data_IF_048582288652
#
_entry.id   IF_048582288652
#
_cell.length_a   1.000
_cell.length_b   1.000
_cell.length_c   1.000
_cell.angle_alpha   90.00
_cell.angle_beta   90.00
_cell.angle_gamma   90.00
#
_symmetry.space_group_name_H-M   'P 1'
#
loop_
_entity.id
_entity.type
_entity.pdbx_description
1 polymer ?
#
# COMPACT_ATOMS: atom_id res chain seq x y z
N UNK A 1 50.57 -35.73 68.54
CA UNK A 1 49.97 -37.31 68.90
C UNK A 1 48.63 -37.50 68.98
N UNK A 2 47.83 -37.65 67.76
CA UNK A 2 47.44 -38.67 67.39
C UNK A 2 46.42 -39.66 68.02
N UNK A 3 45.03 -39.60 67.31
CA UNK A 3 44.37 -40.78 67.71
C UNK A 3 42.97 -40.10 67.10
N UNK A 4 42.37 -40.16 65.96
CA UNK A 4 42.17 -40.99 65.01
C UNK A 4 40.70 -42.10 65.03
N UNK A 5 39.71 -41.54 64.84
CA UNK A 5 38.15 -42.55 64.54
C UNK A 5 37.91 -41.96 63.47
N UNK A 6 37.83 -42.82 62.64
CA UNK A 6 37.30 -43.22 61.49
C UNK A 6 35.70 -43.20 61.76
N UNK A 7 34.17 -42.61 61.35
CA UNK A 7 32.80 -42.78 60.40
C UNK A 7 33.08 -43.17 59.21
N UNK A 8 32.88 -44.09 59.11
CA UNK A 8 32.29 -44.32 57.68
C UNK A 8 30.84 -43.89 56.93
N UNK A 9 31.47 -43.50 56.03
CA UNK A 9 30.02 -43.54 55.38
C UNK A 9 29.81 -43.97 53.84
N UNK A 10 29.03 -45.42 53.79
CA UNK A 10 28.46 -45.87 52.94
C UNK A 10 27.41 -45.22 51.86
N UNK A 11 27.07 -45.57 50.72
CA UNK A 11 26.21 -45.74 49.77
C UNK A 11 25.69 -44.69 48.93
N UNK A 12 25.23 -44.55 47.43
CA UNK A 12 24.80 -43.18 46.97
C UNK A 12 25.17 -43.47 45.11
N UNK A 13 25.52 -44.94 45.06
CA UNK A 13 25.89 -44.87 43.18
C UNK A 13 24.29 -45.27 42.40
N UNK A 14 24.07 -43.73 42.04
CA UNK A 14 23.26 -43.60 41.61
C UNK A 14 22.97 -44.08 40.21
N UNK A 15 22.24 -44.93 39.26
CA UNK A 15 22.03 -45.90 37.98
C UNK A 15 21.47 -44.87 37.25
N UNK A 16 22.92 -44.10 36.33
CA UNK A 16 22.08 -43.19 35.15
C UNK A 16 21.20 -44.04 34.32
N UNK A 17 20.07 -43.48 34.53
CA UNK A 17 19.32 -43.46 33.30
C UNK A 17 20.08 -43.46 31.66
N UNK A 18 20.28 -44.66 30.71
CA UNK A 18 20.35 -44.23 29.40
C UNK A 18 19.46 -43.86 28.99
N UNK A 19 19.68 -42.42 28.63
CA UNK A 19 18.61 -41.75 27.54
C UNK A 19 18.37 -41.96 26.56
N UNK A 20 17.72 -42.48 25.79
CA UNK A 20 17.17 -43.01 24.48
C UNK A 20 18.07 -42.06 23.46
N UNK A 21 19.15 -42.47 22.61
CA UNK A 21 20.00 -41.87 21.62
C UNK A 21 18.90 -41.44 20.78
N UNK A 22 18.43 -40.40 20.35
CA UNK A 22 17.80 -39.87 18.95
C UNK A 22 18.53 -40.77 17.37
N UNK A 23 17.89 -41.51 16.31
CA UNK A 23 18.57 -41.70 15.15
C UNK A 23 18.40 -40.65 14.62
N UNK A 24 19.58 -40.58 13.23
CA UNK A 24 19.32 -39.89 12.20
C UNK A 24 18.17 -40.02 11.23
N UNK A 25 17.66 -41.16 10.95
CA UNK A 25 16.42 -41.70 10.26
C UNK A 25 15.47 -40.48 11.40
N UNK A 26 14.94 -40.92 12.29
CA UNK A 26 14.02 -40.84 13.07
C UNK A 26 14.14 -38.66 13.23
N UNK A 27 14.75 -37.96 12.99
CA UNK A 27 15.17 -36.30 12.69
C UNK A 27 15.00 -36.24 11.59
N UNK A 28 15.49 -36.53 10.45
CA UNK A 28 15.33 -36.66 9.05
C UNK A 28 13.78 -36.99 8.24
N UNK A 29 12.80 -37.73 9.46
CA UNK A 29 11.44 -37.99 8.95
C UNK A 29 10.95 -36.64 10.26
N UNK A 30 11.08 -35.89 10.54
CA UNK A 30 10.52 -35.31 11.58
C UNK A 30 10.61 -33.74 10.59
N UNK A 31 11.77 -33.49 10.10
CA UNK A 31 12.38 -32.28 9.07
C UNK A 31 10.97 -32.41 7.57
N UNK A 32 11.11 -34.06 7.22
CA UNK A 32 10.53 -33.95 6.32
C UNK A 32 9.32 -33.55 6.22
N UNK A 33 8.19 -34.78 7.49
CA UNK A 33 7.17 -33.72 7.64
C UNK A 33 6.52 -32.18 7.84
N UNK A 34 8.03 -31.51 8.12
CA UNK A 34 7.72 -30.20 8.82
C UNK A 34 7.49 -29.68 7.72
N UNK A 35 8.53 -29.82 6.52
CA UNK A 35 8.83 -29.08 5.43
C UNK A 35 7.52 -29.19 4.32
N UNK A 36 6.71 -30.77 4.36
CA UNK A 36 5.60 -31.02 3.78
C UNK A 36 4.35 -29.95 4.30
N UNK A 37 4.58 -29.85 5.73
CA UNK A 37 2.99 -28.90 6.39
C UNK A 37 3.57 -27.57 6.13
N UNK A 38 4.76 -26.88 6.03
CA UNK A 38 5.50 -25.99 5.57
C UNK A 38 5.19 -25.50 3.86
N UNK A 39 5.11 -26.55 3.03
CA UNK A 39 4.54 -26.21 1.78
C UNK A 39 2.83 -25.81 1.18
N UNK A 40 2.75 -26.48 2.06
CA UNK A 40 0.81 -25.83 2.42
C UNK A 40 0.92 -25.03 2.49
N UNK A 41 1.24 -24.64 4.12
CA UNK A 41 0.84 -23.84 5.03
C UNK A 41 1.08 -22.19 4.38
N UNK A 42 2.31 -21.60 3.75
CA UNK A 42 3.00 -20.93 3.27
C UNK A 42 1.99 -19.91 2.25
N UNK A 43 1.21 -20.89 1.26
CA UNK A 43 0.65 -20.40 0.38
C UNK A 43 -0.38 -19.41 0.86
N UNK A 44 -1.26 -20.42 2.03
CA UNK A 44 -2.42 -19.96 2.48
C UNK A 44 -1.83 -18.98 3.72
N UNK A 45 -1.26 -18.75 4.30
CA UNK A 45 -0.48 -17.63 5.36
C UNK A 45 -0.34 -16.51 3.84
N UNK A 46 -0.14 -16.61 3.18
CA UNK A 46 0.35 -15.04 2.09
C UNK A 46 -0.57 -14.70 1.66
N UNK A 47 -2.04 -15.84 1.53
CA UNK A 47 -3.29 -14.98 0.83
C UNK A 47 -4.21 -14.74 2.14
N UNK A 48 -4.02 -15.08 3.22
CA UNK A 48 -4.66 -14.26 4.70
C UNK A 48 -3.99 -13.08 4.60
N UNK A 49 -2.54 -12.70 4.48
CA UNK A 49 -2.17 -11.85 4.67
C UNK A 49 -2.49 -10.39 3.86
N UNK A 50 -2.53 -10.99 2.70
CA UNK A 50 -2.70 -10.01 1.29
C UNK A 50 -4.52 -9.65 1.79
N UNK A 51 -5.43 -10.85 2.18
CA UNK A 51 -6.74 -9.95 2.42
C UNK A 51 -6.74 -9.29 3.77
N UNK A 52 -5.86 -9.78 4.57
CA UNK A 52 -6.19 -8.38 6.00
C UNK A 52 -5.66 -7.03 5.69
N UNK A 53 -4.17 -7.17 4.36
CA UNK A 53 -4.09 -5.69 4.46
C UNK A 53 -5.04 -5.16 3.14
N UNK A 54 -6.17 -6.13 2.64
CA UNK A 54 -6.58 -5.12 1.90
C UNK A 54 -8.18 -4.94 2.62
N UNK A 55 -8.46 -5.26 4.07
CA UNK A 55 -9.22 -4.98 4.78
C UNK A 55 -8.67 -3.22 5.28
N UNK A 56 -7.43 -3.88 6.01
CA UNK A 56 -6.80 -2.30 6.05
C UNK A 56 -7.20 -1.23 5.16
N UNK A 57 -6.51 -1.55 3.80
CA UNK A 57 -6.67 -0.85 2.93
C UNK A 57 -8.17 0.14 2.77
N UNK A 58 -8.89 -0.33 2.85
CA UNK A 58 -10.42 -0.57 2.69
C UNK A 58 -11.43 0.53 3.55
N UNK A 59 -10.45 0.04 5.19
CA UNK A 59 -10.49 1.13 6.29
C UNK A 59 -10.09 2.68 6.15
N UNK A 60 -8.80 2.56 5.62
CA UNK A 60 -8.11 3.65 5.78
C UNK A 60 -8.85 4.19 4.51
N UNK A 61 -9.21 3.67 3.62
CA UNK A 61 -10.11 4.83 2.66
C UNK A 61 -10.67 5.26 3.05
N UNK A 62 -12.02 4.49 3.52
CA UNK A 62 -13.25 5.00 4.28
C UNK A 62 -12.32 6.29 5.17
N UNK A 63 -11.67 6.21 5.77
CA UNK A 63 -11.64 7.17 6.52
C UNK A 63 -11.28 8.98 6.15
N UNK A 64 -10.70 8.27 4.61
CA UNK A 64 -10.13 9.40 3.94
C UNK A 64 -11.22 10.18 3.56
N UNK A 65 -12.16 9.03 2.93
CA UNK A 65 -13.50 9.46 1.88
C UNK A 65 -14.10 10.58 3.24
N UNK A 66 -13.98 10.17 4.39
CA UNK A 66 -14.71 11.04 5.32
C UNK A 66 -14.04 12.54 5.51
N UNK A 67 -12.73 12.33 5.57
CA UNK A 67 -11.77 13.50 5.78
C UNK A 67 -12.37 14.77 4.39
N UNK A 68 -12.42 13.93 3.00
CA UNK A 68 -12.35 14.67 2.37
C UNK A 68 -13.88 15.53 2.25
N UNK A 69 -15.10 14.71 2.35
CA UNK A 69 -16.11 15.09 2.66
C UNK A 69 -16.69 16.25 3.61
N UNK A 70 -15.92 15.83 4.99
CA UNK A 70 -15.88 17.17 5.68
C UNK A 70 -14.94 18.56 5.13
N UNK A 71 -13.54 18.33 4.59
CA UNK A 71 -13.17 19.34 3.83
C UNK A 71 -14.13 20.19 2.58
N UNK A 72 -14.80 19.49 2.27
CA UNK A 72 -15.53 19.41 0.75
C UNK A 72 -16.75 20.72 1.55
N UNK A 73 -17.12 20.25 3.00
CA UNK A 73 -18.71 20.75 3.15
C UNK A 73 -18.22 22.09 4.01
N UNK A 74 -16.73 22.11 4.21
CA UNK A 74 -16.46 23.72 4.76
C UNK A 74 -15.85 24.87 3.62
N UNK A 75 -15.87 24.26 2.63
CA UNK A 75 -15.05 24.59 1.55
C UNK A 75 -15.98 24.89 0.62
N UNK A 76 -17.81 25.19 0.60
CA UNK A 76 -18.49 25.96 0.01
C UNK A 76 -18.66 24.40 -1.07
N UNK A 77 -18.62 22.86 -0.77
CA UNK A 77 -18.84 22.02 -1.79
C UNK A 77 -17.54 21.81 -2.78
N UNK A 78 -16.67 22.58 -2.59
CA UNK A 78 -15.29 22.56 -3.27
C UNK A 78 -14.55 21.70 -3.16
N UNK A 79 -13.59 20.78 -3.84
CA UNK A 79 -12.40 20.02 -3.39
C UNK A 79 -10.75 20.99 -3.69
N UNK A 80 -9.68 20.77 -2.95
CA UNK A 80 -8.51 21.54 -2.80
C UNK A 80 -7.48 21.36 -4.40
N UNK A 81 -7.46 22.55 -4.91
CA UNK A 81 -6.32 22.60 -6.02
C UNK A 81 -5.00 21.69 -5.39
N UNK A 82 -5.03 20.46 -5.41
CA UNK A 82 -3.89 19.73 -5.13
C UNK A 82 -2.49 19.47 -6.00
N UNK A 83 -1.36 19.43 -5.25
CA UNK A 83 -0.02 19.44 -6.22
C UNK A 83 0.07 17.90 -6.48
N UNK A 84 1.07 17.89 -7.41
CA UNK A 84 1.43 16.27 -8.00
C UNK A 84 2.95 16.19 -7.62
N UNK A 85 3.38 15.86 -6.35
CA UNK A 85 4.66 15.53 -6.05
C UNK A 85 5.07 15.16 -4.29
N UNK A 86 3.95 14.45 -3.94
CA UNK A 86 4.14 13.29 -3.31
C UNK A 86 4.57 13.38 -1.63
N UNK A 87 4.78 14.65 -1.44
CA UNK A 87 5.39 14.71 -0.37
C UNK A 87 4.82 15.17 1.18
N UNK A 88 4.99 14.53 2.17
CA UNK A 88 4.41 15.47 3.67
C UNK A 88 5.76 16.32 4.06
N UNK A 89 6.65 16.91 3.76
CA UNK A 89 8.28 17.31 4.51
C UNK A 89 8.66 17.22 3.18
N UNK A 90 10.15 18.22 3.38
CA UNK A 90 11.01 18.05 2.91
C UNK A 90 12.51 17.48 3.63
N UNK A 91 12.17 16.10 4.32
CA UNK A 91 12.87 15.31 4.91
C UNK A 91 13.93 14.93 3.38
N UNK A 92 14.05 14.78 1.93
CA UNK A 92 14.79 14.19 1.39
C UNK A 92 15.46 15.35 1.08
N UNK A 93 15.39 16.72 1.55
CA UNK A 93 16.41 17.85 1.25
C UNK A 93 17.47 17.19 2.67
N UNK A 94 16.42 17.11 3.86
CA UNK A 94 17.39 17.64 5.51
C UNK A 94 16.71 16.76 6.26
N UNK A 95 17.07 15.01 6.18
CA UNK A 95 16.56 14.41 7.45
C UNK A 95 16.33 14.56 8.45
N UNK A 96 17.21 15.43 8.82
CA UNK A 96 18.06 15.79 10.68
C UNK A 96 16.92 16.84 10.76
N UNK A 97 16.26 17.99 9.87
CA UNK A 97 15.59 18.86 10.46
C UNK A 97 14.20 19.01 9.72
N UNK A 98 13.11 18.05 9.66
CA UNK A 98 11.99 17.60 8.53
C UNK A 98 10.94 19.45 8.64
N UNK A 99 11.00 19.51 7.83
CA UNK A 99 9.81 20.87 7.55
C UNK A 99 8.59 20.27 7.10
N UNK A 100 7.27 20.35 7.39
CA UNK A 100 6.24 19.84 6.91
C UNK A 100 5.26 20.84 5.82
N UNK A 101 5.34 20.07 4.42
CA UNK A 101 4.80 21.27 3.28
C UNK A 101 3.42 21.57 3.60
N UNK A 102 2.92 22.94 3.24
CA UNK A 102 1.52 23.08 3.30
C UNK A 102 0.99 22.57 2.23
N UNK A 103 -0.73 22.60 2.46
CA UNK A 103 -1.03 22.04 1.08
C UNK A 103 -1.25 22.81 -0.16
N UNK A 104 -0.70 23.84 -0.65
CA UNK A 104 0.00 24.83 -1.64
C UNK A 104 1.21 24.36 -2.32
N UNK A 105 1.84 23.99 -1.36
CA UNK A 105 3.52 23.60 -1.54
C UNK A 105 3.35 22.72 -3.12
N UNK A 106 4.35 23.31 -4.04
CA UNK A 106 4.13 22.84 -5.38
C UNK A 106 4.79 21.12 -5.04
N UNK A 107 5.50 20.71 -3.82
CA UNK A 107 6.13 19.53 -3.84
C UNK A 107 5.08 18.52 -2.87
N UNK A 108 4.36 19.28 -2.57
CA UNK A 108 3.23 18.37 -1.58
C UNK A 108 2.36 17.46 -2.34
N UNK A 109 1.95 16.30 -1.34
CA UNK A 109 0.98 15.18 -1.36
C UNK A 109 -0.21 15.91 -1.32
N UNK A 110 -1.17 15.63 -1.77
CA UNK A 110 -2.57 15.99 -2.43
C UNK A 110 -3.51 15.81 -0.79
N UNK A 111 -3.09 14.87 -0.01
CA UNK A 111 -3.33 14.34 1.07
C UNK A 111 -2.92 15.40 2.20
N UNK A 112 -2.18 16.27 2.29
CA UNK A 112 -2.65 17.38 3.13
C UNK A 112 -3.33 18.40 2.97
N UNK A 113 -4.09 19.11 1.84
CA UNK A 113 -5.22 19.40 1.80
C UNK A 113 -6.29 18.53 3.08
N UNK A 114 -6.38 17.43 3.30
CA UNK A 114 -7.55 17.10 3.96
C UNK A 114 -7.12 16.22 5.38
N UNK A 115 -5.70 16.66 5.19
CA UNK A 115 -4.90 15.98 6.73
C UNK A 115 -5.58 16.85 8.08
N UNK A 116 -6.12 18.06 7.71
CA UNK A 116 -6.61 18.36 9.37
C UNK A 116 -7.84 17.75 9.74
N UNK A 117 -8.96 17.38 8.98
CA UNK A 117 -10.00 16.23 8.65
C UNK A 117 -9.52 14.88 8.97
N UNK A 118 -8.34 13.81 8.78
CA UNK A 118 -8.12 13.07 9.02
C UNK A 118 -7.63 12.76 10.59
N UNK A 119 -7.73 11.69 10.58
CA UNK A 119 -7.27 11.16 12.62
C UNK A 119 -6.01 10.65 12.47
N UNK A 120 -5.33 10.65 11.34
CA UNK A 120 -3.20 10.45 11.25
C UNK A 120 -2.72 10.05 9.70
N UNK A 121 -1.33 10.34 9.17
CA UNK A 121 -0.99 10.08 8.14
C UNK A 121 -1.19 8.41 7.74
N UNK A 122 -1.28 7.53 8.79
CA UNK A 122 -1.35 6.57 8.08
C UNK A 122 -2.72 5.89 7.36
N UNK A 123 -3.97 7.04 7.12
CA UNK A 123 -4.97 6.35 6.67
C UNK A 123 -4.82 6.84 5.21
N UNK A 124 -3.35 7.27 5.04
CA UNK A 124 -3.43 7.60 3.28
C UNK A 124 -2.24 6.22 2.73
N UNK A 125 -1.91 5.69 3.60
CA UNK A 125 -1.23 4.15 3.31
C UNK A 125 -1.64 3.32 3.46
N UNK A 126 -1.88 3.15 2.13
CA UNK A 126 -1.57 1.42 1.33
C UNK A 126 -0.72 0.20 2.43
N UNK A 127 -1.42 -0.71 3.03
CA UNK A 127 -0.33 -1.59 3.77
C UNK A 127 -0.37 -2.92 2.53
N UNK A 128 -0.89 -2.79 1.42
CA UNK A 128 -0.15 -3.36 0.54
C UNK A 128 0.94 -2.57 -0.42
N UNK A 129 1.34 -1.61 -0.14
CA UNK A 129 1.79 -0.79 -0.83
C UNK A 129 3.41 -1.17 -0.77
N UNK A 130 4.09 -1.48 -1.97
CA UNK A 130 5.86 -1.86 -1.67
C UNK A 130 6.23 -0.44 -2.30
N UNK A 131 5.62 -0.06 -3.54
CA UNK A 131 6.20 1.12 -4.66
C UNK A 131 5.02 1.86 -4.73
N UNK A 132 5.36 3.24 -4.81
CA UNK A 132 4.68 4.27 -4.79
C UNK A 132 5.77 5.33 -5.79
N UNK A 133 4.84 6.10 -6.31
CA UNK A 133 5.77 6.95 -7.31
C UNK A 133 6.43 8.22 -6.56
N UNK A 134 7.69 8.55 -6.82
CA UNK A 134 8.62 8.95 -6.26
C UNK A 134 9.51 9.98 -6.93
N UNK A 135 8.36 10.39 -7.83
CA UNK A 135 8.88 11.76 -8.49
C UNK A 135 8.73 13.60 -7.54
N UNK A 136 10.17 13.80 -7.41
CA UNK A 136 10.56 14.61 -8.63
C UNK A 136 12.46 13.51 -8.79
N UNK A 137 12.57 12.93 -9.82
CA UNK A 137 13.21 11.68 -10.64
C UNK A 137 14.86 13.15 -9.75
N UNK A 138 15.32 12.57 -8.75
CA UNK A 138 16.31 13.34 -7.78
C UNK A 138 18.13 12.18 -8.92
N UNK A 139 17.80 11.66 -9.72
CA UNK A 139 18.91 10.95 -10.92
C UNK A 139 19.68 9.71 -10.27
N UNK A 140 18.27 9.51 -8.88
CA UNK A 140 18.65 8.16 -8.58
C UNK A 140 17.27 7.39 -9.36
N UNK A 141 18.00 6.19 -10.08
CA UNK A 141 17.18 5.56 -11.09
C UNK A 141 16.21 4.74 -9.89
N UNK A 142 15.11 5.45 -9.10
CA UNK A 142 14.04 4.35 -8.57
C UNK A 142 14.66 3.90 -7.40
N UNK A 143 14.98 5.01 -6.58
CA UNK A 143 15.81 4.16 -5.59
C UNK A 143 14.91 3.78 -4.13
N UNK A 144 15.19 2.62 -3.51
CA UNK A 144 14.57 2.27 -2.38
C UNK A 144 15.02 3.01 -1.11
N UNK A 145 15.71 4.32 -1.36
CA UNK A 145 15.91 4.88 -0.09
C UNK A 145 15.01 6.19 0.01
N UNK A 146 14.37 6.91 -1.46
CA UNK A 146 13.89 7.73 -1.42
C UNK A 146 12.20 7.62 -0.86
N UNK A 147 11.82 6.05 -0.87
CA UNK A 147 10.52 5.75 -1.02
C UNK A 147 10.17 5.85 0.91
N UNK A 148 10.86 5.86 1.60
CA UNK A 148 10.72 6.20 3.16
C UNK A 148 10.05 7.49 3.08
N UNK A 149 10.28 8.52 2.09
CA UNK A 149 10.00 10.00 2.37
C UNK A 149 8.38 9.67 1.52
N UNK A 150 7.95 8.98 0.96
CA UNK A 150 6.77 8.66 0.41
C UNK A 150 5.61 7.74 1.11
N UNK A 151 5.82 7.09 2.23
CA UNK A 151 5.49 5.91 2.95
C UNK A 151 3.64 6.13 2.68
N UNK A 152 3.39 7.65 3.10
CA UNK A 152 2.28 8.05 3.87
C UNK A 152 1.53 8.60 2.77
N UNK A 153 1.46 8.32 1.01
CA UNK A 153 1.38 8.91 -0.01
C UNK A 153 0.65 7.85 -1.29
N UNK A 154 0.25 6.78 -0.49
CA UNK A 154 -0.26 5.66 -1.47
C UNK A 154 -1.01 5.57 -2.24
N UNK A 155 -2.18 6.75 -2.18
CA UNK A 155 -3.03 6.93 -2.88
C UNK A 155 -3.31 7.98 -4.19
N UNK A 156 -3.56 7.96 -5.07
CA UNK A 156 -3.61 8.67 -6.61
C UNK A 156 -5.41 9.23 -6.44
N UNK A 157 -5.05 10.92 -6.24
CA UNK A 157 -6.25 11.57 -6.66
C UNK A 157 -6.71 11.60 -7.94
N UNK A 158 -7.94 11.46 -8.21
CA UNK A 158 -8.33 12.19 -9.73
C UNK A 158 -8.08 13.13 -10.00
N UNK A 159 -7.36 14.03 -11.02
CA UNK A 159 -7.16 15.34 -10.84
C UNK A 159 -8.20 16.16 -11.77
N UNK A 160 -9.03 15.88 -12.47
CA UNK A 160 -10.32 15.97 -12.95
C UNK A 160 -11.42 16.45 -12.12
N UNK A 161 -11.49 15.97 -10.38
CA UNK A 161 -12.45 16.55 -9.64
C UNK A 161 -11.83 17.41 -8.97
N UNK A 162 -10.30 18.12 -9.12
CA UNK A 162 -9.70 19.06 -7.87
C UNK A 162 -9.79 20.27 -8.51
N UNK A 163 -9.81 21.45 -7.39
CA UNK A 163 -10.33 22.55 -7.75
C UNK A 163 -12.06 22.65 -8.78
N UNK A 164 -12.69 21.73 -7.98
CA UNK A 164 -14.08 21.89 -8.45
C UNK A 164 -15.38 21.84 -7.59
N UNK A 165 -16.60 22.29 -8.15
CA UNK A 165 -17.11 22.10 -7.14
C UNK A 165 -18.68 20.66 -7.56
N UNK A 166 -18.22 19.77 -6.29
CA UNK A 166 -18.91 18.43 -7.13
C UNK A 166 -20.03 18.35 -7.25
N UNK A 167 -20.92 19.31 -6.37
CA UNK A 167 -22.39 18.97 -6.97
C UNK A 167 -22.92 19.61 -8.19
N UNK A 168 -22.04 20.56 -8.41
CA UNK A 168 -22.65 21.31 -9.82
C UNK A 168 -21.99 20.94 -10.94
N UNK A 169 -20.28 20.17 -10.84
CA UNK A 169 -19.71 20.20 -12.31
C UNK A 169 -19.89 18.50 -12.13
N UNK A 170 -20.47 17.08 -11.91
CA UNK A 170 -20.53 16.26 -11.60
C UNK A 170 -22.17 15.77 -11.72
N UNK A 171 -22.65 15.41 -12.56
CA UNK A 171 -24.02 13.95 -12.22
C UNK A 171 -24.11 12.98 -11.72
N UNK A 172 -23.02 12.48 -12.17
CA UNK A 172 -22.61 11.21 -12.01
C UNK A 172 -21.95 10.59 -10.59
N UNK A 173 -21.85 10.90 -9.37
CA UNK A 173 -21.12 10.68 -8.65
C UNK A 173 -20.71 9.30 -8.39
N UNK A 174 -21.47 8.59 -8.53
CA UNK A 174 -21.31 6.58 -8.32
C UNK A 174 -20.06 6.31 -9.51
N UNK A 175 -20.57 7.47 -10.60
CA UNK A 175 -19.64 6.72 -12.01
C UNK A 175 -18.34 7.74 -12.16
N UNK A 176 -17.38 8.52 -10.92
CA UNK A 176 -16.79 8.89 -10.64
C UNK A 176 -15.61 8.80 -9.88
N UNK A 177 -14.49 8.79 -10.28
CA UNK A 177 -12.98 8.06 -9.58
C UNK A 177 -12.63 9.26 -8.75
N UNK A 178 -12.98 9.31 -6.93
CA UNK A 178 -12.15 10.61 -6.04
C UNK A 178 -10.85 10.02 -6.50
N UNK A 179 -10.26 8.67 -5.40
CA UNK A 179 -9.16 8.41 -5.69
C UNK A 179 -8.65 6.44 -5.54
N UNK A 180 -7.80 6.20 -5.80
CA UNK A 180 -7.10 5.19 -5.73
C UNK A 180 -6.30 4.60 -5.51
N UNK A 181 -5.81 3.43 -4.74
CA UNK A 181 -4.36 3.23 -4.33
C UNK A 181 -3.52 2.45 -5.95
N UNK A 182 -3.94 3.61 -6.69
CA UNK A 182 -2.52 3.80 -7.82
C UNK A 182 -1.33 3.92 -7.27
N UNK A 183 0.03 3.84 -7.89
CA UNK A 183 1.27 4.02 -7.83
C UNK A 183 1.56 5.40 -7.92
N UNK A 184 0.72 6.00 -8.71
CA UNK A 184 0.66 7.14 -8.86
C UNK A 184 -0.27 8.54 -8.30
N UNK A 185 0.17 9.36 -8.03
CA UNK A 185 -0.30 10.59 -6.56
C UNK A 185 -1.80 11.76 -7.18
N UNK A 186 -1.61 11.45 -8.55
CA UNK A 186 -2.09 12.36 -9.28
C UNK A 186 -2.68 11.82 -10.48
N UNK A 187 -3.97 11.44 -11.16
CA UNK A 187 -4.55 11.01 -12.28
C UNK A 187 -4.65 11.71 -12.80
N UNK A 188 -3.94 12.50 -13.91
CA UNK A 188 -4.43 13.80 -14.66
C UNK A 188 -4.50 13.83 -15.85
N UNK A 189 -4.35 12.56 -16.76
CA UNK A 189 -4.09 12.73 -17.98
C UNK A 189 -4.04 11.72 -18.80
N UNK A 190 -5.07 11.44 -19.80
CA UNK A 190 -5.14 10.70 -20.91
C UNK A 190 -4.15 9.96 -20.98
N UNK A 191 -3.94 9.05 -21.21
CA UNK A 191 -2.48 8.07 -21.95
C UNK A 191 -1.14 8.27 -20.83
N UNK A 192 -1.28 8.52 -19.76
CA UNK A 192 -0.19 8.55 -18.41
C UNK A 192 -0.56 7.80 -17.42
N UNK A 193 -1.54 8.84 -16.28
CA UNK A 193 -1.53 8.29 -14.86
C UNK A 193 -2.08 7.41 -14.98
N UNK A 194 -3.79 7.92 -15.57
CA UNK A 194 -5.02 7.32 -15.53
C UNK A 194 -4.95 5.40 -16.31
N UNK A 195 -6.17 4.71 -15.16
CA UNK A 195 -6.16 3.33 -16.13
C UNK A 195 -6.69 3.67 -17.67
N UNK A 196 -7.29 4.74 -18.19
CA UNK A 196 -8.05 5.04 -19.05
C UNK A 196 -6.71 5.85 -20.64
N UNK A 197 -6.88 4.87 -21.30
CA UNK A 197 -6.02 5.46 -22.39
C UNK A 197 -7.15 6.65 -23.61
N UNK A 198 -8.30 6.39 -23.85
CA UNK A 198 -8.77 7.84 -24.49
C UNK A 198 -10.05 7.56 -23.93
N UNK A 199 -10.82 9.08 -24.69
CA UNK A 199 -12.40 8.80 -25.04
C UNK A 199 -13.32 7.48 -25.76
N UNK A 200 -12.39 7.18 -26.48
CA UNK A 200 -12.97 5.70 -27.16
C UNK A 200 -12.39 4.34 -27.32
N UNK A 201 -11.56 4.54 -26.09
CA UNK A 201 -10.63 4.01 -26.01
C UNK A 201 -10.82 3.05 -24.49
N UNK A 202 -11.12 1.95 -24.93
CA UNK A 202 -11.87 1.34 -23.47
C UNK A 202 -11.15 -0.01 -23.09
N UNK A 203 -9.32 0.69 -23.21
CA UNK A 203 -8.58 -0.34 -23.09
C UNK A 203 -7.74 0.61 -22.31
N UNK A 204 -7.34 -0.51 -20.61
CA UNK A 204 -6.49 0.24 -19.58
C UNK A 204 -4.76 -0.01 -20.46
N UNK A 205 -3.90 0.99 -19.91
CA UNK A 205 -2.44 1.27 -20.34
C UNK A 205 -1.63 -0.10 -20.36
N UNK A 206 -1.26 -0.35 -21.89
CA UNK A 206 -0.74 -1.69 -21.07
C UNK A 206 0.39 -1.65 -20.56
N UNK A 207 1.29 -0.52 -20.03
CA UNK A 207 2.22 -0.91 -18.79
C UNK A 207 1.82 -0.96 -17.85
N UNK A 208 0.45 -1.00 -17.29
CA UNK A 208 0.27 -1.15 -16.26
C UNK A 208 -0.43 -2.67 -15.53
N UNK A 209 -0.55 -3.42 -17.26
CA UNK A 209 -1.27 -4.62 -17.58
C UNK A 209 -0.25 -5.95 -16.84
N UNK A 210 -0.54 -7.09 -16.48
CA UNK A 210 -0.01 -8.14 -16.45
C UNK A 210 1.10 -8.72 -17.79
N UNK A 211 2.11 -8.83 -17.62
CA UNK A 211 2.92 -8.81 -18.83
C UNK A 211 3.67 -7.44 -19.48
N UNK A 212 2.44 -6.46 -18.60
CA UNK A 212 3.65 -5.01 -19.71
C UNK A 212 4.42 -5.04 -18.74
N UNK A 213 5.49 -3.99 -19.59
CA UNK A 213 6.66 -3.83 -19.30
C UNK A 213 6.84 -2.30 -19.34
N UNK A 214 6.62 -1.54 -18.18
CA UNK A 214 8.28 -0.90 -17.75
C UNK A 214 9.46 -1.68 -17.65
N UNK A 215 9.97 -1.24 -18.83
CA UNK A 215 10.82 -2.42 -19.13
C UNK A 215 11.94 -2.58 -18.10
N UNK A 216 12.38 -1.55 -17.45
CA UNK A 216 12.96 -1.90 -16.46
C UNK A 216 12.47 -2.16 -14.63
N UNK A 217 11.22 -2.11 -14.30
CA UNK A 217 10.35 -2.14 -13.19
C UNK A 217 9.07 -2.94 -13.28
N UNK A 218 9.46 -4.92 -12.74
CA UNK A 218 8.48 -5.09 -13.05
C UNK A 218 7.62 -5.30 -11.54
N UNK A 219 8.01 -4.71 -10.91
CA UNK A 219 7.03 -4.88 -9.60
C UNK A 219 6.16 -3.40 -9.76
N UNK A 220 6.06 -2.31 -10.65
CA UNK A 220 5.47 -1.04 -10.51
C UNK A 220 3.44 -1.72 -11.39
N UNK A 221 3.88 -3.21 -12.21
CA UNK A 221 2.39 -3.11 -12.58
C UNK A 221 1.56 -3.85 -11.30
N UNK A 222 2.76 -4.34 -10.26
CA UNK A 222 2.01 -4.62 -8.98
C UNK A 222 1.47 -3.44 -8.20
N UNK A 223 1.73 -2.52 -8.09
CA UNK A 223 1.35 -0.93 -7.37
C UNK A 223 0.11 -0.93 -7.72
N UNK A 224 -0.23 -0.57 -9.38
CA UNK A 224 -1.47 -0.58 -9.89
C UNK A 224 -2.67 -1.01 -9.41
N UNK A 225 -2.43 -2.76 -8.99
CA UNK A 225 -3.47 -3.68 -8.66
C UNK A 225 -2.62 -4.20 -7.21
N UNK A 226 -2.82 -3.97 -5.97
CA UNK A 226 -1.62 -4.05 -4.91
C UNK A 226 -2.12 -5.36 -4.02
N UNK A 227 -4.05 -5.43 -4.65
CA UNK A 227 -4.04 -7.00 -3.88
C UNK A 227 -5.23 -7.76 -4.61
N UNK A 228 -4.03 -8.54 -4.60
CA UNK A 228 -4.07 -9.60 -5.49
C UNK A 228 -5.07 -9.04 -7.48
N UNK A 229 -4.35 -8.07 -7.76
CA UNK A 229 -4.50 -7.94 -8.88
C UNK A 229 -6.05 -7.05 -9.11
N UNK A 230 -6.10 -6.48 -7.73
CA UNK A 230 -7.19 -5.08 -7.85
C UNK A 230 -6.84 -3.94 -7.35
N UNK A 231 -7.35 -3.18 -7.47
CA UNK A 231 -6.96 -1.54 -7.14
C UNK A 231 -8.25 -1.17 -6.11
N UNK A 232 -8.20 -0.83 -5.11
CA UNK A 232 -8.76 -0.21 -4.11
C UNK A 232 -9.67 0.76 -4.46
N UNK A 233 -10.62 1.30 -5.24
CA UNK A 233 -11.10 2.49 -5.80
C UNK A 233 -12.09 3.43 -5.17
N UNK A 234 -11.82 4.47 -4.99
CA UNK A 234 -13.15 5.22 -4.24
C UNK A 234 -14.18 6.46 -5.43
N UNK A 235 -14.92 6.29 -5.18
CA UNK A 235 -16.34 7.03 -5.93
C UNK A 235 -16.19 8.32 -5.21
N UNK A 236 -16.68 8.97 -6.21
CA UNK A 236 -17.06 10.51 -5.99
C UNK A 236 -18.62 10.83 -4.57
N UNK A 237 -19.30 9.90 -4.78
CA UNK A 237 -20.35 9.54 -3.71
C UNK A 237 -19.41 8.78 -2.69
N UNK A 238 -18.36 8.48 -2.37
CA UNK A 238 -17.43 7.76 -1.07
C UNK A 238 -18.13 6.43 -1.02
N UNK A 239 -18.73 5.76 -2.18
CA UNK A 239 -18.38 4.27 -2.26
C UNK A 239 -17.44 3.31 -2.50
N UNK A 240 -16.66 2.24 -2.41
CA UNK A 240 -15.57 1.98 -2.56
C UNK A 240 -15.89 0.25 -3.14
N UNK A 241 -15.20 0.52 -4.59
CA UNK A 241 -15.44 -0.81 -5.32
C UNK A 241 -13.54 -1.28 -5.51
N UNK A 242 -13.53 -2.50 -6.39
CA UNK A 242 -12.28 -2.98 -6.56
C UNK A 242 -12.43 -2.97 -7.98
N UNK A 243 -11.46 -2.19 -8.54
CA UNK A 243 -10.92 -2.63 -9.97
C UNK A 243 -10.07 -3.99 -10.07
N UNK A 244 -10.46 -4.77 -10.82
CA UNK A 244 -9.53 -5.88 -10.87
C UNK A 244 -8.53 -5.36 -12.15
N UNK A 245 -7.64 -6.16 -12.65
CA UNK A 245 -6.77 -5.76 -13.47
C UNK A 245 -7.48 -6.98 -14.69
N UNK A 246 -7.50 -6.11 -15.63
CA UNK A 246 -8.41 -6.32 -16.54
C UNK A 246 -7.34 -6.39 -17.90
N UNK A 247 -7.74 -7.35 -18.88
CA UNK A 247 -6.81 -7.03 -20.44
C UNK A 247 -7.10 -5.82 -20.54
N UNK A 248 -8.34 -4.98 -20.30
CA UNK A 248 -8.11 -3.52 -21.01
C UNK A 248 -9.36 -3.22 -21.22
N UNK A 249 -10.43 -4.08 -21.02
CA UNK A 249 -11.65 -4.05 -21.59
C UNK A 249 -12.37 -3.18 -20.99
N UNK A 250 -12.94 -2.23 -21.25
CA UNK A 250 -14.48 -1.53 -20.24
C UNK A 250 -13.78 -0.60 -19.33
N UNK A 251 -12.21 -0.07 -19.38
CA UNK A 251 -12.31 1.63 -18.61
C UNK A 251 -12.66 2.61 -19.24
N UNK A 252 -14.11 3.10 -18.90
CA UNK A 252 -14.71 4.64 -19.78
C UNK A 252 -13.60 5.50 -19.00
N UNK A 253 -13.55 6.45 -20.19
CA UNK A 253 -13.04 8.48 -19.40
C UNK A 253 -14.18 8.83 -18.78
N UNK A 254 -15.02 8.35 -18.83
CA UNK A 254 -16.52 9.06 -17.96
C UNK A 254 -16.08 8.81 -16.42
N UNK A 255 -14.76 7.48 -15.94
CA UNK A 255 -14.86 7.41 -14.69
C UNK A 255 -14.05 8.27 -14.20
N UNK A 256 -13.19 9.54 -15.33
CA UNK A 256 -12.61 10.36 -14.16
C UNK A 256 -12.73 11.29 -14.58
N UNK A 257 -13.52 11.88 -15.70
CA UNK A 257 -13.95 12.99 -16.11
C UNK A 257 -15.46 13.64 -15.73
N UNK A 258 -16.14 12.81 -15.75
CA UNK A 258 -17.55 12.62 -14.93
C UNK A 258 -18.72 12.60 -16.94
N UNK A 259 -17.71 12.94 -17.82
CA UNK A 259 -18.00 13.17 -19.03
C UNK A 259 -18.20 12.09 -19.78
#
# INVERSE_FOLDING_TARGET
MHRGDAAYFLSGGGRMKKGKAFTLIELLVVIAMIALLLAILMPALRAAKDQAKKTVCTGHVQGLVLAVRMYVDDYDGKTHDSPNNGLWDNAHENPLVPKDYGPNDSMAYWGIAYFPYAKNKKIFHCPGMKRVDDWPEWGSPWGRPSQQYFKHCSYGLNNYITNKKIDLEFKRHSEVIAFQDHIEQRLDSINSDMFCIGPSVNINLTQWRNGGTLGDFPEAVQECFRHRGASITVWLDGHVTEIEETTGEDVPTRWYTGE
#
